data_IF_822331169749
#
_entry.id   IF_822331169749
#
_cell.length_a   1.000
_cell.length_b   1.000
_cell.length_c   1.000
_cell.angle_alpha   90.00
_cell.angle_beta   90.00
_cell.angle_gamma   90.00
#
_symmetry.space_group_name_H-M   'P 1'
#
loop_
_entity.id
_entity.type
_entity.pdbx_description
1 polymer ?
#
# COMPACT_ATOMS: atom_id res chain seq x y z
N UNK A 1 19.60 9.86 21.35
CA UNK A 1 20.90 9.41 20.18
C UNK A 1 19.84 9.24 18.69
N UNK A 2 20.17 10.05 17.82
CA UNK A 2 19.31 9.58 16.85
C UNK A 2 19.70 8.05 16.08
N UNK A 3 18.71 7.14 15.65
CA UNK A 3 19.12 6.14 14.88
C UNK A 3 19.09 6.15 13.52
N UNK A 4 20.00 5.98 12.93
CA UNK A 4 20.42 6.00 11.74
C UNK A 4 19.93 4.64 11.08
N UNK A 5 20.08 3.53 10.98
CA UNK A 5 20.08 2.20 10.47
C UNK A 5 19.58 1.42 11.17
N UNK A 6 19.20 0.16 10.80
CA UNK A 6 18.98 -1.41 11.38
C UNK A 6 20.39 -1.39 12.47
N UNK A 7 21.33 -1.29 12.09
CA UNK A 7 22.26 -2.44 13.36
C UNK A 7 22.40 -1.15 14.19
N UNK A 8 22.29 0.17 14.05
CA UNK A 8 22.22 0.90 15.35
C UNK A 8 20.90 0.30 16.02
N UNK A 9 20.18 0.39 15.55
CA UNK A 9 18.25 -0.09 16.44
C UNK A 9 18.82 -1.29 17.13
N UNK A 10 19.65 -2.24 16.39
CA UNK A 10 19.77 -3.44 16.95
C UNK A 10 20.28 -3.49 18.00
N UNK A 11 21.71 -2.51 18.18
CA UNK A 11 22.55 -2.59 19.08
C UNK A 11 22.21 -1.46 20.38
N UNK A 12 21.01 -0.91 20.00
CA UNK A 12 20.26 -0.06 21.36
C UNK A 12 19.37 -0.65 21.82
N UNK A 13 18.65 -1.80 21.18
CA UNK A 13 17.94 -2.50 21.89
C UNK A 13 18.56 -3.58 22.63
N UNK A 14 20.15 -4.28 22.12
CA UNK A 14 21.05 -5.01 22.59
C UNK A 14 21.46 -4.17 24.36
N UNK A 15 21.99 -3.25 24.21
CA UNK A 15 22.70 -2.46 24.98
C UNK A 15 21.10 -1.98 26.04
N UNK A 16 19.83 -1.73 25.84
CA UNK A 16 19.12 -1.22 26.62
C UNK A 16 18.83 -3.01 27.14
N UNK A 17 18.53 -4.11 26.63
CA UNK A 17 18.74 -5.08 26.98
C UNK A 17 19.93 -5.87 28.17
N UNK A 18 20.84 -5.52 27.56
CA UNK A 18 22.38 -5.36 28.82
C UNK A 18 22.39 -6.86 27.98
N UNK A 19 22.67 -7.29 27.20
CA UNK A 19 21.95 -8.80 26.46
C UNK A 19 22.98 -8.66 25.10
N UNK A 20 24.02 -9.41 24.63
CA UNK A 20 24.36 -9.95 23.63
C UNK A 20 24.32 -10.89 22.76
N UNK A 21 23.59 -12.02 23.44
CA UNK A 21 22.89 -13.27 23.15
C UNK A 21 21.46 -13.39 22.23
N UNK A 22 21.08 -12.21 22.32
CA UNK A 22 19.73 -11.95 21.85
C UNK A 22 19.55 -11.62 20.39
N UNK A 23 20.69 -11.50 19.39
CA UNK A 23 20.83 -11.07 17.85
C UNK A 23 19.45 -11.38 17.12
N UNK A 24 19.16 -12.47 17.03
CA UNK A 24 18.05 -13.41 16.39
C UNK A 24 16.73 -12.69 17.13
N UNK A 25 16.24 -12.74 18.18
CA UNK A 25 15.09 -12.23 19.41
C UNK A 25 14.82 -10.55 18.89
N UNK A 26 15.68 -9.96 18.54
CA UNK A 26 15.97 -8.50 18.27
C UNK A 26 15.69 -8.70 17.50
N UNK A 27 15.91 -9.65 16.21
CA UNK A 27 15.22 -9.17 14.83
C UNK A 27 14.11 -9.53 14.30
N UNK A 28 13.80 -10.64 15.01
CA UNK A 28 11.86 -10.97 15.08
C UNK A 28 11.22 -10.27 16.09
N UNK A 29 12.12 -9.47 16.79
CA UNK A 29 11.08 -8.47 17.36
C UNK A 29 10.74 -7.08 17.06
N UNK A 30 11.50 -6.74 15.78
CA UNK A 30 11.62 -5.70 14.70
C UNK A 30 11.07 -6.50 13.91
N UNK A 31 11.05 -7.40 13.10
CA UNK A 31 9.64 -7.69 11.88
C UNK A 31 8.77 -7.80 12.52
N UNK A 32 8.45 -8.63 13.45
CA UNK A 32 6.98 -8.44 14.50
C UNK A 32 5.78 -7.00 14.32
N UNK A 33 7.34 -6.20 14.82
CA UNK A 33 7.01 -4.37 15.15
C UNK A 33 6.34 -4.05 13.55
N UNK A 34 7.46 -4.50 12.75
CA UNK A 34 7.33 -3.92 11.11
C UNK A 34 5.54 -4.25 10.63
N UNK A 35 5.42 -5.64 10.39
CA UNK A 35 4.45 -6.28 10.20
C UNK A 35 2.78 -6.10 11.17
N UNK A 36 3.46 -5.44 12.45
CA UNK A 36 2.08 -4.88 13.33
C UNK A 36 1.65 -3.31 12.56
N UNK A 37 2.64 -2.41 12.41
CA UNK A 37 2.20 -0.77 11.71
C UNK A 37 1.71 -1.53 10.03
N UNK A 38 2.39 -2.03 9.47
CA UNK A 38 1.68 -2.25 7.97
C UNK A 38 0.43 -3.14 8.08
N UNK A 39 -0.07 -3.59 9.44
CA UNK A 39 -1.46 -4.10 9.58
C UNK A 39 -2.73 -3.37 10.12
N UNK A 40 -1.89 -3.02 11.19
CA UNK A 40 -3.09 -2.07 11.55
C UNK A 40 -3.41 -0.66 10.93
N UNK A 41 -4.47 -0.32 10.38
CA UNK A 41 -4.65 1.47 10.64
C UNK A 41 -4.34 2.10 11.07
N UNK A 42 -4.46 2.23 12.45
CA UNK A 42 -4.41 2.58 13.65
C UNK A 42 -3.15 3.52 13.09
N UNK A 43 -1.75 2.85 12.63
CA UNK A 43 -0.28 3.44 12.40
C UNK A 43 -0.20 4.08 11.51
N UNK A 44 -1.41 3.87 10.32
CA UNK A 44 -1.16 4.58 8.89
C UNK A 44 -0.68 6.31 8.85
N UNK A 45 -0.12 6.81 8.67
CA UNK A 45 0.19 8.11 8.42
C UNK A 45 0.83 8.73 7.22
N UNK A 46 1.37 9.79 6.97
CA UNK A 46 1.44 10.85 5.72
C UNK A 46 2.59 9.84 5.33
N UNK A 47 3.82 9.61 6.28
CA UNK A 47 4.69 8.52 5.45
C UNK A 47 4.78 8.04 4.58
N UNK A 48 3.62 7.25 5.10
CA UNK A 48 3.38 5.46 3.83
C UNK A 48 2.05 6.00 2.43
N UNK A 49 1.90 7.42 2.83
CA UNK A 49 1.49 7.77 1.48
C UNK A 49 2.26 8.55 0.18
N UNK A 50 1.54 7.01 -0.77
CA UNK A 50 2.54 8.09 -2.25
C UNK A 50 1.36 7.18 -3.40
N UNK A 51 2.04 7.31 -3.94
CA UNK A 51 0.83 7.76 -5.50
C UNK A 51 1.55 6.60 -6.90
N UNK A 52 0.69 5.82 -6.98
CA UNK A 52 0.84 5.05 -8.26
C UNK A 52 0.03 5.31 -9.88
N UNK A 53 0.63 4.99 -11.04
CA UNK A 53 -0.54 5.16 -12.31
C UNK A 53 -1.06 3.74 -12.53
N UNK A 54 -1.94 3.59 -12.41
CA UNK A 54 -2.35 2.15 -12.92
C UNK A 54 -2.76 2.26 -14.31
N UNK A 55 -2.87 1.22 -15.35
CA UNK A 55 -3.42 0.98 -16.78
C UNK A 55 -4.33 -0.08 -16.44
N UNK A 56 -5.86 0.32 -16.76
CA UNK A 56 -6.70 -0.82 -17.05
C UNK A 56 -6.53 -1.47 -18.40
N UNK A 57 -6.90 -2.99 -18.07
CA UNK A 57 -6.63 -3.59 -19.72
C UNK A 57 -8.46 -3.63 -19.97
N UNK A 58 -8.31 -4.54 -20.67
CA UNK A 58 -9.60 -4.92 -21.50
C UNK A 58 -11.12 -4.71 -20.47
N UNK A 59 -10.71 -5.54 -19.48
CA UNK A 59 -11.61 -6.08 -18.61
C UNK A 59 -11.90 -5.22 -17.42
N UNK A 60 -11.06 -4.15 -17.51
CA UNK A 60 -11.07 -2.94 -16.48
C UNK A 60 -10.71 -3.10 -15.53
N UNK A 61 -9.78 -4.27 -15.48
CA UNK A 61 -8.94 -4.57 -14.36
C UNK A 61 -7.30 -3.86 -14.54
N UNK A 62 -6.56 -3.60 -13.19
CA UNK A 62 -5.62 -3.31 -13.22
C UNK A 62 -4.63 -3.49 -11.76
N UNK A 63 -3.23 -3.77 -11.90
CA UNK A 63 -2.65 -4.14 -11.11
C UNK A 63 -2.65 -3.81 -10.29
N UNK A 64 -2.63 -4.15 -8.76
CA UNK A 64 -1.96 -2.76 -7.37
C UNK A 64 -0.80 -3.08 -7.27
N UNK A 65 -0.10 -2.23 -6.86
CA UNK A 65 1.31 -2.02 -6.57
C UNK A 65 1.51 -3.38 -5.69
N UNK A 66 3.11 -3.54 -5.65
CA UNK A 66 3.21 -4.90 -4.64
C UNK A 66 3.19 -4.37 -3.37
N UNK A 67 3.78 -3.06 -3.11
CA UNK A 67 3.59 -2.38 -1.67
C UNK A 67 2.48 -1.90 -1.23
N UNK A 68 1.55 -2.48 -1.72
CA UNK A 68 -0.28 -1.77 -1.82
C UNK A 68 -0.35 -2.42 0.05
N UNK A 69 -1.25 -1.34 0.70
CA UNK A 69 -2.15 -2.01 2.09
C UNK A 69 -3.54 -1.08 1.56
N UNK A 70 -3.62 0.00 1.73
CA UNK A 70 -5.02 0.85 1.44
C UNK A 70 -5.20 1.50 0.54
N UNK A 71 -5.96 2.12 -0.12
CA UNK A 71 -6.35 2.77 -1.21
C UNK A 71 -7.13 4.06 -0.10
N UNK A 72 -6.52 5.26 -0.46
CA UNK A 72 -6.80 6.70 0.15
C UNK A 72 -7.88 7.28 -1.54
N UNK A 73 -7.84 7.09 -2.71
CA UNK A 73 -8.33 8.06 -3.98
C UNK A 73 -7.62 7.23 -5.02
N UNK A 74 -8.65 6.66 -5.77
CA UNK A 74 -8.49 6.87 -7.12
C UNK A 74 -8.78 7.76 -8.03
N UNK A 75 -8.03 8.23 -8.71
CA UNK A 75 -8.69 9.26 -9.92
C UNK A 75 -8.59 9.13 -11.24
N UNK A 76 -9.01 8.59 -11.83
CA UNK A 76 -9.57 8.20 -13.46
C UNK A 76 -8.93 9.58 -14.36
N UNK A 77 -7.80 9.15 -15.26
CA UNK A 77 -7.08 10.22 -16.15
C UNK A 77 -8.29 10.62 -17.58
N UNK A 78 -9.46 10.62 -17.29
CA UNK A 78 -10.30 11.30 -18.37
C UNK A 78 -9.93 12.79 -18.21
N UNK A 79 -10.65 13.19 -19.58
CA UNK A 79 -10.82 14.91 -19.55
C UNK A 79 -12.38 15.39 -19.43
N UNK A 80 -12.76 15.79 -18.13
CA UNK A 80 -12.21 16.16 -16.53
C UNK A 80 -12.16 14.81 -15.92
N UNK A 81 -11.15 15.42 -15.24
CA UNK A 81 -10.77 13.92 -14.45
C UNK A 81 -11.97 13.36 -13.05
N UNK A 82 -12.16 12.34 -13.22
CA UNK A 82 -12.92 11.87 -12.59
C UNK A 82 -12.21 11.11 -11.12
N UNK A 83 -12.73 11.13 -9.99
CA UNK A 83 -12.82 10.86 -8.66
C UNK A 83 -13.85 9.16 -8.76
N UNK A 84 -12.92 8.09 -8.59
CA UNK A 84 -13.85 6.71 -8.51
C UNK A 84 -14.33 6.15 -6.87
N UNK A 85 -15.42 5.99 -6.64
CA UNK A 85 -15.94 5.66 -5.30
C UNK A 85 -16.12 4.46 -6.04
N UNK A 86 -15.48 3.91 -3.62
CA UNK A 86 -15.06 2.43 -3.86
C UNK A 86 -16.60 2.18 -3.16
N UNK A 87 -17.01 0.65 -4.38
CA UNK A 87 -18.04 -0.41 -3.64
C UNK A 87 -16.82 -1.53 -2.90
N UNK A 88 -18.01 -2.15 -2.35
CA UNK A 88 -18.11 -3.89 -2.03
C UNK A 88 -18.06 -4.92 -2.60
N UNK A 89 -17.18 -5.91 -2.93
CA UNK A 89 -17.12 -6.30 -3.99
C UNK A 89 -18.94 -6.93 -4.51
N UNK A 90 -19.34 -7.26 -3.69
CA UNK A 90 -20.79 -7.49 -3.71
C UNK A 90 -21.67 -6.89 -4.30
N UNK A 91 -21.63 -5.06 -4.15
CA UNK A 91 -22.29 -4.34 -4.38
C UNK A 91 -21.57 -3.81 -5.78
N UNK A 92 -20.72 -4.11 -6.50
CA UNK A 92 -20.44 -3.62 -7.35
C UNK A 92 -20.53 -4.98 -8.63
N UNK A 93 -20.66 -6.32 -8.10
CA UNK A 93 -21.36 -7.02 -9.17
C UNK A 93 -23.10 -6.91 -9.59
N UNK A 94 -23.59 -6.75 -8.31
CA UNK A 94 -24.76 -6.36 -8.19
C UNK A 94 -24.92 -5.15 -9.30
N UNK A 95 -24.68 -3.95 -9.44
CA UNK A 95 -24.34 -2.93 -10.08
C UNK A 95 -23.78 -3.09 -11.50
N UNK A 96 -22.66 -3.78 -12.06
CA UNK A 96 -22.17 -4.12 -13.10
C UNK A 96 -22.66 -5.63 -13.34
N UNK A 97 -23.69 -6.26 -13.20
CA UNK A 97 -24.02 -7.42 -14.30
C UNK A 97 -23.39 -7.58 -15.62
N UNK A 98 -23.26 -6.43 -16.30
CA UNK A 98 -22.88 -6.80 -17.87
C UNK A 98 -21.99 -5.88 -17.97
N UNK A 99 -20.77 -6.38 -18.55
CA UNK A 99 -19.50 -5.24 -18.93
C UNK A 99 -19.82 -4.54 -20.41
N UNK A 100 -20.12 -3.32 -19.92
CA UNK A 100 -20.91 -1.95 -20.30
C UNK A 100 -19.95 -1.65 -20.20
N UNK A 101 -19.09 -0.92 -21.74
CA UNK A 101 -18.08 0.20 -21.65
C UNK A 101 -18.39 1.24 -21.74
N UNK A 102 -17.87 2.10 -20.74
CA UNK A 102 -18.29 3.41 -20.15
C UNK A 102 -17.00 3.98 -19.42
N UNK A 103 -17.58 5.54 -19.03
CA UNK A 103 -16.64 6.07 -18.42
C UNK A 103 -16.76 5.51 -16.40
N UNK A 104 -15.78 5.23 -16.44
CA UNK A 104 -15.64 4.67 -14.86
C UNK A 104 -16.30 5.55 -13.55
N UNK A 105 -17.20 4.89 -12.69
CA UNK A 105 -17.64 6.06 -11.51
C UNK A 105 -17.19 5.33 -10.47
N UNK A 106 -17.08 4.19 -10.51
CA UNK A 106 -16.96 3.21 -9.14
C UNK A 106 -15.52 2.20 -9.46
N UNK A 107 -15.25 1.74 -8.45
CA UNK A 107 -14.13 0.65 -8.49
C UNK A 107 -14.04 -0.36 -6.73
N UNK A 108 -13.90 -1.08 -7.04
CA UNK A 108 -13.69 -2.27 -6.58
C UNK A 108 -12.22 -3.00 -5.79
N UNK A 109 -12.12 -3.69 -5.04
CA UNK A 109 -10.76 -4.34 -4.83
C UNK A 109 -10.94 -5.38 -4.32
N UNK A 110 -10.30 -6.47 -5.72
CA UNK A 110 -10.28 -8.19 -5.52
C UNK A 110 -9.31 -9.00 -5.71
N UNK A 111 -8.61 -8.94 -4.46
CA UNK A 111 -6.84 -9.55 -4.32
C UNK A 111 -6.11 -8.41 -4.65
N UNK A 112 -5.47 -8.75 -5.58
CA UNK A 112 -4.57 -8.06 -5.91
C UNK A 112 -4.54 -7.00 -7.28
N UNK A 113 -5.72 -6.87 -7.71
CA UNK A 113 -6.71 -5.91 -8.53
C UNK A 113 -7.44 -5.07 -8.04
N UNK A 114 -7.88 -4.00 -8.88
CA UNK A 114 -8.25 -2.99 -9.17
C UNK A 114 -9.63 -2.79 -10.37
N UNK A 115 -10.76 -3.37 -10.29
CA UNK A 115 -11.40 -3.62 -10.67
C UNK A 115 -12.26 -1.81 -11.45
N UNK A 116 -12.54 -1.53 -12.27
CA UNK A 116 -13.57 -0.76 -12.36
C UNK A 116 -14.39 -0.46 -13.29
N UNK A 117 -15.95 0.26 -12.67
CA UNK A 117 -16.74 0.00 -13.56
C UNK A 117 -17.74 1.66 -13.79
N UNK A 118 -18.21 1.55 -14.83
CA UNK A 118 -18.27 1.00 -15.84
C UNK A 118 -16.65 0.27 -17.00
N UNK A 119 -16.60 -0.87 -17.46
CA UNK A 119 -15.45 -0.79 -18.24
C UNK A 119 -14.98 0.19 -18.90
N UNK A 120 -13.66 0.94 -18.61
CA UNK A 120 -13.28 2.09 -19.37
C UNK A 120 -12.81 1.51 -21.56
N UNK A 121 -14.06 2.55 -22.16
CA UNK A 121 -13.74 2.37 -23.41
C UNK A 121 -11.97 2.26 -23.91
N UNK A 122 -11.25 2.83 -23.57
CA UNK A 122 -9.81 2.65 -23.74
C UNK A 122 -8.94 2.05 -22.73
N UNK A 123 -7.49 1.70 -22.61
CA UNK A 123 -6.61 1.59 -22.49
C UNK A 123 -6.26 2.98 -21.39
N UNK A 124 -7.24 3.74 -20.68
CA UNK A 124 -7.28 4.96 -19.85
C UNK A 124 -6.06 4.30 -18.74
N UNK A 125 -5.58 5.40 -17.89
CA UNK A 125 -5.41 5.72 -16.61
C UNK A 125 -5.68 5.77 -15.78
N UNK A 126 -5.54 5.68 -14.27
CA UNK A 126 -6.19 6.25 -13.03
C UNK A 126 -4.67 6.19 -12.49
N UNK A 127 -5.07 7.81 -11.57
CA UNK A 127 -3.97 7.59 -10.48
C UNK A 127 -3.90 6.98 -8.94
N UNK A 128 -3.78 5.88 -8.69
CA UNK A 128 -4.26 5.75 -7.16
C UNK A 128 -3.08 6.31 -5.87
N UNK A 129 -3.48 7.11 -4.91
CA UNK A 129 -3.11 7.37 -3.92
C UNK A 129 -3.40 6.26 -3.12
N UNK A 130 -1.82 5.91 -2.40
CA UNK A 130 -2.52 4.64 -1.11
C UNK A 130 -1.69 4.84 -0.05
N UNK A 131 -1.96 3.78 1.16
CA UNK A 131 -0.73 3.61 1.60
C UNK A 131 0.08 2.46 1.67
N UNK A 132 1.28 2.86 1.52
CA UNK A 132 2.78 1.70 0.93
C UNK A 132 2.96 1.29 2.51
N UNK A 133 3.62 -0.23 2.07
CA UNK A 133 4.44 -0.60 3.48
C UNK A 133 5.47 0.09 3.13
N UNK A 134 5.77 -0.22 4.97
CA UNK A 134 7.15 0.33 5.33
C UNK A 134 8.36 -0.46 4.71
N UNK A 135 9.47 -0.05 4.21
CA UNK A 135 10.50 -0.63 4.08
C UNK A 135 11.20 -1.48 4.60
N UNK A 136 10.74 -2.98 4.69
CA UNK A 136 11.64 -4.03 5.66
C UNK A 136 13.34 -3.79 5.96
N UNK A 137 13.39 -3.84 7.23
CA UNK A 137 15.43 -4.00 7.55
C UNK A 137 15.81 -4.72 7.50
N UNK A 138 16.98 -5.33 6.28
CA UNK A 138 17.26 -6.47 6.41
C UNK A 138 18.82 -6.90 6.89
N UNK A 139 19.55 -5.75 6.14
CA UNK A 139 20.85 -5.58 6.27
C UNK A 139 21.16 -4.37 7.55
N UNK A 140 22.07 -4.11 7.57
CA UNK A 140 22.77 -3.42 9.08
C UNK A 140 22.56 -2.17 8.72
N UNK A 141 22.88 -2.19 7.28
CA UNK A 141 23.30 -0.54 6.82
C UNK A 141 21.77 0.25 6.35
N UNK A 142 20.63 -0.88 6.18
CA UNK A 142 19.23 -0.45 5.61
C UNK A 142 18.57 0.99 6.24
N UNK A 143 17.68 1.51 6.29
CA UNK A 143 17.27 2.43 6.88
C UNK A 143 15.59 2.54 6.28
N UNK A 144 15.11 3.09 7.07
CA UNK A 144 13.49 3.30 6.79
C UNK A 144 12.79 4.74 7.72
N UNK A 145 11.77 5.51 7.35
CA UNK A 145 11.25 6.74 7.79
C UNK A 145 11.06 6.35 9.13
N UNK A 146 10.71 5.58 9.95
CA UNK A 146 10.86 5.04 11.69
C UNK A 146 12.07 5.38 11.94
N UNK A 147 13.24 4.87 11.88
CA UNK A 147 14.27 5.39 11.93
C UNK A 147 14.95 6.65 12.15
N UNK A 148 14.82 7.58 10.96
CA UNK A 148 15.16 8.73 10.27
C UNK A 148 14.57 9.70 11.13
N UNK A 149 13.99 9.49 12.23
CA UNK A 149 13.11 10.73 12.95
C UNK A 149 14.54 11.94 13.53
#
# INVERSE_FOLDING_TARGET
MALSNYGELKASIADTLNRTDMDNQIKDSIALCDAMINRDPKYFNRRMETTATLTFDAAGEASLPADYIAARTVVFQSSPKSNLTFLSASAFDSLYTTTTAGLPINYTILGEKLKAGPVPNSASGAVLRYYQRITALSADSDTNWLLTY
#
